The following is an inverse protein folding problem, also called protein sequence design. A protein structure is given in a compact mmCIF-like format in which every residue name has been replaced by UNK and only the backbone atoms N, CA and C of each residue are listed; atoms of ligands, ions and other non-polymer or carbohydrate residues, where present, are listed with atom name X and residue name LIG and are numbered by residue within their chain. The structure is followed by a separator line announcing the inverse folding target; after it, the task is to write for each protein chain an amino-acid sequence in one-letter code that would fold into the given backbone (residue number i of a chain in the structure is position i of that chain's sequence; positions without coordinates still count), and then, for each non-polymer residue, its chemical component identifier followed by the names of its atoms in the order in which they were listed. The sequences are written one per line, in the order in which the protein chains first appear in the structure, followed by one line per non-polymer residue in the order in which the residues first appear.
data_IF_388707325634
#
_entry.id   IF_388707325634
#
_cell.length_a   1.000
_cell.length_b   1.000
_cell.length_c   1.000
_cell.angle_alpha   90.00
_cell.angle_beta   90.00
_cell.angle_gamma   90.00
#
_symmetry.space_group_name_H-M   'P 1'
#
loop_
_entity.id
_entity.type
_entity.pdbx_description
1 polymer ?
#
# COMPACT_ATOMS: atom_id res chain seq x y z
N UNK A 1 -7.44 3.89 12.88
CA UNK A 1 -7.28 4.34 11.56
C UNK A 1 -5.65 4.57 11.60
N UNK A 2 -5.19 3.63 10.35
CA UNK A 2 -3.43 3.61 10.54
C UNK A 2 -3.37 4.77 9.06
N UNK A 3 -2.74 5.48 9.59
CA UNK A 3 -1.89 6.51 8.36
C UNK A 3 -0.86 5.35 7.52
N UNK A 4 -0.72 5.75 6.98
CA UNK A 4 0.01 4.69 5.44
C UNK A 4 0.64 6.26 4.63
N UNK A 5 1.78 6.71 5.03
CA UNK A 5 2.43 7.72 3.86
C UNK A 5 2.64 7.49 2.77
N UNK A 6 2.42 7.70 1.73
CA UNK A 6 2.53 8.04 0.04
C UNK A 6 3.60 8.91 0.06
N UNK A 7 4.43 8.00 -0.28
CA UNK A 7 6.03 8.43 -0.62
C UNK A 7 6.11 9.48 -1.79
N UNK A 8 6.27 10.17 -2.08
CA UNK A 8 6.55 11.28 -2.75
C UNK A 8 8.16 11.61 -2.70
N UNK A 9 9.20 10.55 -3.03
CA UNK A 9 10.36 10.16 -2.24
C UNK A 9 11.13 9.79 -3.70
N UNK A 10 11.98 10.48 -4.09
CA UNK A 10 12.71 9.48 -5.17
C UNK A 10 13.39 8.51 -4.80
N UNK A 11 14.06 7.65 -5.98
CA UNK A 11 15.11 6.26 -5.46
C UNK A 11 15.32 6.10 -4.40
N UNK A 12 16.62 7.27 -3.73
CA UNK A 12 17.31 7.28 -2.98
C UNK A 12 16.88 7.33 -1.63
N UNK A 13 15.99 7.91 -1.56
CA UNK A 13 15.63 7.95 -0.26
C UNK A 13 14.00 7.34 0.70
N UNK A 14 13.90 6.30 -0.76
CA UNK A 14 13.36 5.10 -0.11
C UNK A 14 14.17 3.61 0.57
N UNK A 15 15.62 3.96 0.23
CA UNK A 15 16.07 3.06 0.25
C UNK A 15 16.80 3.75 1.83
N UNK A 16 17.18 4.39 2.30
CA UNK A 16 17.61 5.19 3.62
C UNK A 16 16.87 5.60 4.51
N UNK A 17 15.40 5.29 4.42
CA UNK A 17 14.36 5.87 5.38
C UNK A 17 13.73 4.79 6.00
N UNK A 18 13.57 4.55 7.77
CA UNK A 18 12.98 3.28 7.79
C UNK A 18 11.40 3.61 7.68
N UNK A 19 10.72 2.77 7.10
CA UNK A 19 8.97 3.27 6.65
C UNK A 19 8.69 3.26 8.08
N UNK A 20 7.79 5.07 8.15
CA UNK A 20 7.46 5.42 9.33
C UNK A 20 6.04 4.97 9.46
N UNK A 21 5.98 3.67 10.24
CA UNK A 21 4.94 2.84 10.63
C UNK A 21 4.94 3.44 11.93
N UNK A 22 3.17 3.97 12.01
CA UNK A 22 2.23 4.37 13.18
C UNK A 22 1.75 3.40 13.29
N UNK A 23 1.73 2.38 14.74
CA UNK A 23 0.92 1.36 14.77
C UNK A 23 0.29 2.17 16.43
N UNK A 24 -1.28 2.24 16.02
CA UNK A 24 -2.64 2.17 17.01
C UNK A 24 -2.64 0.71 17.39
N UNK A 25 -2.35 0.54 18.96
CA UNK A 25 -3.00 -0.56 18.90
C UNK A 25 -4.78 -0.62 19.45
N UNK A 26 -5.21 -1.55 18.88
CA UNK A 26 -6.35 -1.64 18.50
C UNK A 26 -6.91 -1.90 20.00
N UNK A 27 -8.49 -1.37 19.85
CA UNK A 27 -9.28 -1.18 21.82
C UNK A 27 -9.52 -2.87 21.98
N UNK A 28 -9.00 -2.76 23.24
CA UNK A 28 -9.10 -4.02 24.22
C UNK A 28 -10.99 -3.92 24.33
N UNK A 29 -11.15 -4.90 25.08
CA UNK A 29 -12.80 -5.01 25.59
C UNK A 29 -12.79 -4.22 26.19
N UNK A 30 -11.99 -4.12 27.35
CA UNK A 30 -12.01 -3.33 28.44
C UNK A 30 -11.89 -1.47 28.32
N UNK A 31 -11.16 -1.16 26.74
CA UNK A 31 -11.20 0.24 26.65
C UNK A 31 -12.57 0.91 26.11
N UNK A 32 -13.68 -0.56 25.58
CA UNK A 32 -14.97 -0.37 25.46
C UNK A 32 -15.65 -0.20 26.51
N UNK A 33 -15.66 -0.86 27.96
CA UNK A 33 -16.44 -0.76 28.71
C UNK A 33 -15.85 0.29 29.84
N UNK A 34 -14.98 0.94 30.21
CA UNK A 34 -14.94 1.49 30.71
C UNK A 34 -14.08 2.87 29.97
N UNK A 35 -15.00 3.74 29.23
CA UNK A 35 -14.42 4.76 28.70
C UNK A 35 -14.26 5.88 29.40
N UNK A 36 -12.85 6.57 30.04
CA UNK A 36 -12.61 7.15 30.96
C UNK A 36 -13.33 8.73 30.61
N UNK A 37 -13.81 9.19 29.85
CA UNK A 37 -14.43 10.77 28.76
C UNK A 37 -16.13 10.16 28.22
N UNK A 38 -16.80 10.96 28.70
CA UNK A 38 -18.49 10.76 27.86
C UNK A 38 -18.22 11.49 26.66
N UNK A 39 -18.26 10.36 25.61
CA UNK A 39 -18.42 10.87 24.36
C UNK A 39 -19.75 11.80 23.66
N UNK A 40 -19.84 13.09 23.96
CA UNK A 40 -20.75 13.52 23.27
C UNK A 40 -21.21 13.01 21.59
N UNK A 41 -22.76 12.96 21.67
CA UNK A 41 -23.12 12.60 19.84
C UNK A 41 -22.37 13.89 19.17
N UNK A 42 -22.03 13.38 18.07
CA UNK A 42 -21.37 14.54 17.02
C UNK A 42 -22.72 14.04 15.89
N UNK A 43 -23.23 15.24 16.09
CA UNK A 43 -24.40 15.68 14.79
C UNK A 43 -23.71 15.29 13.37
N UNK A 44 -24.22 14.77 12.53
CA UNK A 44 -24.21 14.34 11.10
C UNK A 44 -24.05 15.49 10.17
N UNK A 45 -23.71 16.75 10.17
CA UNK A 45 -23.01 17.50 9.33
C UNK A 45 -22.83 17.30 7.81
N UNK A 46 -23.52 17.63 6.91
CA UNK A 46 -23.59 16.71 5.46
C UNK A 46 -22.46 17.75 4.66
N UNK A 47 -21.90 17.44 4.00
CA UNK A 47 -20.98 18.06 2.59
C UNK A 47 -19.40 17.98 2.62
N UNK A 48 -19.01 17.21 1.79
CA UNK A 48 -17.75 17.42 0.48
C UNK A 48 -17.91 16.25 -0.27
N UNK A 49 -18.14 16.84 -1.87
CA UNK A 49 -17.70 16.28 -2.98
C UNK A 49 -16.09 16.55 -3.06
N UNK A 50 -15.66 15.23 -2.71
CA UNK A 50 -13.89 14.89 -2.74
C UNK A 50 -13.76 13.52 -3.43
N UNK A 51 -12.94 13.74 -4.65
CA UNK A 51 -12.69 12.44 -5.36
C UNK A 51 -12.08 11.31 -4.66
N UNK A 52 -11.90 9.96 -5.58
CA UNK A 52 -12.14 9.07 -4.51
C UNK A 52 -10.58 8.48 -3.96
N UNK A 53 -11.17 8.66 -2.61
CA UNK A 53 -9.98 8.07 -1.79
C UNK A 53 -8.65 8.46 -1.58
N UNK A 54 -8.03 9.70 -1.98
CA UNK A 54 -6.70 10.00 -1.47
C UNK A 54 -7.18 10.11 0.30
N UNK A 55 -6.49 9.29 1.37
CA UNK A 55 -6.54 9.64 3.19
C UNK A 55 -6.37 11.10 2.57
N UNK A 56 -7.32 11.81 3.37
CA UNK A 56 -6.95 13.10 3.14
C UNK A 56 -5.74 14.18 2.60
N UNK A 57 -5.67 15.37 3.38
CA UNK A 57 -4.09 16.05 3.11
C UNK A 57 -3.20 16.60 4.28
N UNK A 58 -2.41 15.98 4.82
CA UNK A 58 -1.92 16.67 6.32
C UNK A 58 -0.76 17.69 5.50
N UNK A 59 -1.03 18.80 6.13
CA UNK A 59 0.41 19.47 5.96
C UNK A 59 1.34 18.95 6.78
N UNK A 60 2.78 19.70 5.82
CA UNK A 60 4.33 18.97 6.29
C UNK A 60 4.21 20.15 8.07
N UNK A 61 4.65 19.41 8.78
CA UNK A 61 4.82 19.99 10.12
C UNK A 61 5.33 21.27 9.89
N UNK A 62 6.37 21.39 9.22
CA UNK A 62 7.26 22.71 9.55
C UNK A 62 7.25 23.61 8.00
N UNK A 63 7.08 22.74 7.43
CA UNK A 63 6.77 23.46 5.78
C UNK A 63 5.58 23.74 5.01
N UNK A 64 4.48 23.42 5.66
CA UNK A 64 3.20 24.05 5.19
C UNK A 64 2.37 23.35 4.03
N UNK A 65 3.57 22.77 3.16
CA UNK A 65 3.12 21.98 1.79
C UNK A 65 1.94 20.76 1.92
N UNK A 66 1.19 20.55 1.16
CA UNK A 66 -0.07 19.43 1.59
C UNK A 66 0.63 17.79 1.21
N UNK A 67 0.83 17.11 2.40
CA UNK A 67 1.18 15.97 2.42
C UNK A 67 -0.39 14.74 1.84
N UNK A 68 -0.13 14.17 0.62
CA UNK A 68 -1.16 13.40 0.40
C UNK A 68 -0.88 11.94 1.22
N UNK A 69 -1.63 11.35 1.54
CA UNK A 69 -1.22 10.32 2.15
C UNK A 69 -2.45 9.22 1.81
N UNK A 70 -2.12 7.49 1.86
CA UNK A 70 -2.54 6.55 2.02
C UNK A 70 -3.49 6.09 3.51
N UNK A 71 -4.62 5.41 3.12
CA UNK A 71 -5.06 4.38 4.74
C UNK A 71 -4.85 3.06 4.02
N UNK A 72 -5.17 1.99 4.83
CA UNK A 72 -5.25 0.73 4.49
C UNK A 72 -6.67 0.43 3.61
N UNK A 73 -7.62 1.55 3.58
CA UNK A 73 -8.53 1.27 3.11
C UNK A 73 -8.64 2.27 1.84
N UNK A 74 -7.30 2.68 1.08
CA UNK A 74 -7.06 3.50 0.05
C UNK A 74 -7.18 2.39 -1.41
N UNK A 75 -7.81 2.83 -2.44
CA UNK A 75 -8.19 1.97 -3.60
C UNK A 75 -7.48 2.49 -4.76
N UNK A 76 -7.02 1.45 -5.88
CA UNK A 76 -6.06 2.37 -6.80
C UNK A 76 -5.37 2.29 -6.24
N UNK A 77 -4.35 1.63 -5.77
CA UNK A 77 -2.89 2.37 -5.72
C UNK A 77 -1.81 1.18 -6.35
N UNK A 78 -0.91 1.74 -6.67
CA UNK A 78 0.64 0.90 -6.90
C UNK A 78 1.36 0.78 -5.35
N UNK A 79 1.69 -0.30 -5.05
CA UNK A 79 2.21 -0.76 -4.12
C UNK A 79 3.29 -1.34 -4.12
N UNK A 80 4.74 -1.28 -2.92
CA UNK A 80 5.84 -2.40 -3.06
C UNK A 80 5.71 -2.96 -1.64
N UNK A 81 6.02 -4.60 -2.06
CA UNK A 81 6.61 -5.32 -1.13
C UNK A 81 8.11 -5.62 -0.90
N UNK A 82 8.49 -5.81 0.19
CA UNK A 82 9.86 -5.65 0.42
C UNK A 82 9.92 -6.85 1.62
N UNK A 83 11.10 -7.93 1.24
CA UNK A 83 11.90 -8.73 2.09
C UNK A 83 12.90 -8.15 3.02
N UNK A 84 13.06 -8.84 4.16
CA UNK A 84 14.11 -8.74 5.12
C UNK A 84 15.53 -8.21 4.36
N UNK A 85 15.63 -9.00 3.23
CA UNK A 85 16.80 -8.44 2.36
C UNK A 85 16.93 -7.56 1.36
N UNK A 86 15.72 -6.62 1.69
CA UNK A 86 15.85 -5.37 0.77
C UNK A 86 15.23 -5.79 -0.60
N UNK A 87 14.75 -7.15 -1.23
CA UNK A 87 14.22 -7.26 -2.89
C UNK A 87 12.82 -6.84 -2.60
N UNK A 88 12.30 -6.19 -3.44
CA UNK A 88 11.16 -5.39 -3.62
C UNK A 88 10.18 -5.98 -4.90
N UNK A 89 8.91 -6.32 -4.48
CA UNK A 89 7.90 -6.56 -5.71
C UNK A 89 6.61 -5.51 -5.42
N UNK A 90 6.73 -4.89 -7.01
CA UNK A 90 5.97 -4.20 -7.25
C UNK A 90 4.63 -4.43 -7.85
N UNK A 91 3.37 -3.99 -6.89
CA UNK A 91 1.63 -4.46 -7.65
C UNK A 91 1.19 -3.44 -7.45
N UNK A 92 -0.12 -3.71 -8.43
CA UNK A 92 -1.35 -2.53 -8.27
C UNK A 92 -2.59 -3.72 -7.92
N UNK A 93 -3.30 -2.67 -7.29
CA UNK A 93 -4.60 -2.91 -7.15
C UNK A 93 -5.59 -1.84 -7.19
N UNK A 94 -6.94 -2.17 -7.85
CA UNK A 94 -8.08 -1.36 -8.04
C UNK A 94 -8.83 -1.64 -6.21
N UNK A 95 -8.69 -2.91 -5.61
CA UNK A 95 -9.42 -3.01 -4.33
C UNK A 95 -8.68 -2.10 -3.30
N UNK A 96 -9.16 -2.21 -1.67
CA UNK A 96 -8.71 -1.89 -0.64
C UNK A 96 -7.35 -2.78 -1.19
N UNK A 97 -5.93 -1.56 -0.51
CA UNK A 97 -4.35 -2.09 -0.03
C UNK A 97 -4.59 -3.56 1.19
N UNK A 98 -5.22 -2.82 2.11
CA UNK A 98 -5.85 -3.94 3.16
C UNK A 98 -6.02 -5.30 3.11
N UNK A 99 -6.85 -5.54 1.83
CA UNK A 99 -7.57 -6.56 1.02
C UNK A 99 -6.30 -7.60 0.30
N UNK A 100 -5.55 -6.73 -0.54
CA UNK A 100 -4.41 -7.19 -1.07
C UNK A 100 -3.26 -7.55 -0.26
N UNK A 101 -3.09 -6.89 1.08
CA UNK A 101 -1.89 -6.81 1.65
C UNK A 101 -1.61 -7.90 2.65
N UNK A 102 -3.25 -8.71 2.72
CA UNK A 102 -4.02 -9.64 3.27
C UNK A 102 -4.10 -11.25 2.89
N UNK A 103 -4.43 -10.97 1.48
CA UNK A 103 -3.87 -12.15 0.78
C UNK A 103 -2.46 -12.74 0.51
N UNK A 104 -1.76 -11.47 0.29
CA UNK A 104 -0.30 -12.07 0.37
C UNK A 104 0.59 -12.82 1.55
N UNK A 105 -0.33 -12.09 2.46
CA UNK A 105 0.45 -12.69 4.00
C UNK A 105 -0.59 -13.96 4.32
N UNK A 106 -1.27 -14.40 3.73
CA UNK A 106 -1.70 -15.78 3.63
C UNK A 106 -1.62 -17.00 2.77
N UNK A 107 -0.71 -16.45 1.92
CA UNK A 107 -0.16 -16.91 0.48
C UNK A 107 1.47 -17.39 0.92
N UNK A 108 2.02 -16.33 1.99
CA UNK A 108 3.33 -16.62 2.45
C UNK A 108 3.07 -17.57 3.47
N UNK A 109 2.37 -16.89 4.79
CA UNK A 109 1.68 -18.47 5.36
C UNK A 109 1.58 -19.22 5.34
N UNK A 110 0.58 -20.26 4.24
CA UNK A 110 0.09 -20.82 3.77
C UNK A 110 1.01 -21.26 1.98
N UNK A 111 2.16 -21.27 2.28
CA UNK A 111 2.47 -21.41 0.58
C UNK A 111 2.75 -22.88 0.08
N UNK A 112 2.22 -23.36 -0.83
CA UNK A 112 2.39 -24.70 -1.48
C UNK A 112 2.62 -24.31 -3.11
N UNK A 113 3.92 -25.09 -3.20
CA UNK A 113 4.49 -24.81 -4.55
C UNK A 113 2.87 -25.35 -5.73
N UNK A 114 3.11 -24.74 -7.20
CA UNK A 114 2.43 -24.91 -8.15
C UNK A 114 1.10 -24.57 -8.06
N UNK A 115 0.69 -24.22 -7.10
CA UNK A 115 -0.58 -24.07 -6.26
C UNK A 115 -1.12 -22.53 -7.33
N UNK A 116 -2.67 -22.00 -7.65
CA UNK A 116 -2.63 -20.17 -7.43
C UNK A 116 -2.15 -19.65 -6.74
N UNK A 117 -1.96 -19.63 -5.39
CA UNK A 117 -1.06 -18.34 -4.35
C UNK A 117 0.24 -19.08 -4.39
N UNK A 118 0.89 -19.82 -5.64
CA UNK A 118 2.46 -19.65 -5.26
C UNK A 118 2.72 -18.47 -6.08
N UNK A 119 2.86 -17.09 -5.92
CA UNK A 119 3.27 -15.59 -6.09
C UNK A 119 4.61 -15.67 -6.20
N UNK A 120 5.52 -14.97 -7.34
CA UNK A 120 6.90 -15.02 -6.71
C UNK A 120 7.46 -14.29 -5.69
N UNK A 121 6.62 -13.40 -4.72
CA UNK A 121 6.94 -12.93 -3.22
C UNK A 121 6.91 -14.28 -2.28
N UNK A 122 5.65 -15.08 -2.20
CA UNK A 122 5.28 -16.25 -1.66
C UNK A 122 6.28 -17.26 -1.61
N UNK A 123 6.90 -17.49 -3.17
CA UNK A 123 8.00 -18.51 -3.19
C UNK A 123 9.56 -18.16 -2.87
N UNK A 124 9.57 -16.75 -3.08
CA UNK A 124 10.59 -15.90 -2.61
C UNK A 124 10.66 -16.31 -0.59
N UNK A 125 9.92 -16.09 -0.46
CA UNK A 125 9.50 -15.75 1.35
C UNK A 125 9.93 -17.61 1.88
N UNK A 126 9.37 -18.86 0.96
CA UNK A 126 9.58 -20.06 1.45
C UNK A 126 10.93 -20.26 1.39
N UNK A 127 11.63 -19.98 -0.05
CA UNK A 127 13.08 -20.28 -0.11
C UNK A 127 14.28 -19.46 0.76
N UNK A 128 13.73 -18.28 1.01
CA UNK A 128 14.79 -17.04 2.13
C UNK A 128 14.16 -18.00 3.33
N UNK A 129 13.47 -18.74 3.65
CA UNK A 129 12.75 -18.76 5.14
C UNK A 129 12.59 -17.71 5.88
N UNK A 130 11.93 -16.88 4.93
CA UNK A 130 11.15 -15.65 5.53
C UNK A 130 9.96 -15.81 6.17
N UNK A 131 9.65 -15.41 7.65
CA UNK A 131 8.50 -15.01 7.96
C UNK A 131 7.53 -13.73 7.55
N UNK A 132 6.14 -14.38 6.93
CA UNK A 132 5.22 -13.44 6.87
C UNK A 132 5.40 -11.80 7.58
N UNK A 133 5.82 -12.27 8.87
CA UNK A 133 5.67 -10.99 9.91
C UNK A 133 6.54 -10.00 9.45
N UNK A 134 7.45 -10.44 8.62
CA UNK A 134 8.58 -9.71 8.50
C UNK A 134 8.70 -8.99 6.75
N UNK A 135 7.16 -9.17 6.19
CA UNK A 135 6.83 -8.52 5.05
C UNK A 135 6.39 -6.91 5.51
N UNK A 136 7.03 -6.26 5.15
CA UNK A 136 7.12 -5.01 4.85
C UNK A 136 6.56 -4.32 3.66
N UNK A 137 5.33 -3.62 3.89
CA UNK A 137 5.14 -2.88 2.34
C UNK A 137 4.35 -1.23 2.36
N UNK A 138 4.45 -0.41 1.33
CA UNK A 138 4.22 0.58 1.42
C UNK A 138 3.32 1.01 0.04
N UNK A 139 2.61 2.28 0.19
CA UNK A 139 2.05 2.52 -1.03
C UNK A 139 2.83 3.49 -2.02
N UNK A 140 3.12 3.57 -3.60
CA UNK A 140 3.96 3.94 -3.90
C UNK A 140 3.27 5.27 -4.48
N UNK A 141 2.25 4.83 -5.27
CA UNK A 141 1.29 5.93 -5.48
C UNK A 141 -0.58 5.40 -5.94
N UNK A 142 -1.20 6.44 -5.74
CA UNK A 142 -2.92 6.55 -5.64
C UNK A 142 -3.48 7.17 -7.05
N UNK A 143 -3.62 6.23 -7.63
CA UNK A 143 -4.06 6.94 -8.88
C UNK A 143 -4.98 7.47 -8.89
N UNK A 144 -5.11 8.86 -9.44
CA UNK A 144 -6.66 9.18 -9.90
C UNK A 144 -7.33 8.97 -10.81
N UNK A 145 -8.64 8.61 -10.64
CA UNK A 145 -10.06 7.95 -11.15
C UNK A 145 -9.96 9.83 -12.30
N UNK A 146 -9.85 9.75 -13.92
CA UNK A 146 -10.19 10.95 -14.60
C UNK A 146 -11.92 10.88 -14.13
N UNK A 147 -12.37 12.33 -13.98
CA UNK A 147 -13.49 12.51 -13.79
C UNK A 147 -14.40 12.38 -14.84
N UNK A 148 -13.46 11.94 -16.47
CA UNK A 148 -14.26 12.39 -17.37
C UNK A 148 -14.62 10.80 -18.35
N UNK A 149 -14.32 9.56 -16.91
CA UNK A 149 -14.54 8.07 -17.85
C UNK A 149 -12.46 8.25 -18.47
N UNK A 150 -12.48 6.38 -18.07
CA UNK A 150 -11.23 6.33 -18.68
C UNK A 150 -10.89 4.81 -17.71
N UNK A 151 -10.15 3.61 -18.99
CA UNK A 151 -9.73 2.41 -18.37
C UNK A 151 -8.52 2.64 -17.02
N UNK A 152 -9.31 2.64 -15.86
CA UNK A 152 -8.33 2.53 -14.61
C UNK A 152 -7.31 1.55 -14.57
N UNK A 153 -7.74 0.57 -14.63
CA UNK A 153 -7.28 -0.60 -15.33
C UNK A 153 -5.66 -0.63 -15.89
N UNK A 154 -5.87 0.11 -16.66
CA UNK A 154 -5.04 0.45 -18.16
C UNK A 154 -3.95 1.55 -17.21
N UNK A 155 -4.39 2.21 -16.88
CA UNK A 155 -4.05 3.36 -16.12
C UNK A 155 -3.08 2.95 -14.96
N UNK A 156 -3.95 1.83 -13.87
CA UNK A 156 -2.81 1.68 -13.03
C UNK A 156 -1.53 0.42 -13.73
N UNK A 157 -2.14 -0.30 -14.76
CA UNK A 157 -1.33 -1.25 -15.32
C UNK A 157 0.46 -0.32 -16.17
N UNK A 158 0.15 0.74 -16.67
CA UNK A 158 0.96 1.34 -17.25
C UNK A 158 1.85 2.03 -16.16
N UNK A 159 1.28 2.65 -14.53
CA UNK A 159 2.01 3.04 -13.40
C UNK A 159 3.05 2.02 -13.43
N UNK A 160 1.63 0.85 -12.50
CA UNK A 160 3.07 -0.35 -12.53
C UNK A 160 3.99 -0.48 -12.91
N UNK A 161 3.96 -1.03 -14.43
CA UNK A 161 5.32 -0.72 -15.43
C UNK A 161 6.30 0.36 -15.25
N UNK A 162 5.65 1.59 -15.02
CA UNK A 162 6.88 2.65 -15.04
C UNK A 162 7.39 2.22 -13.73
N UNK A 163 6.79 2.40 -12.64
CA UNK A 163 7.42 1.56 -10.77
C UNK A 163 8.23 0.34 -11.00
N UNK A 164 8.01 -0.52 -11.95
CA UNK A 164 8.32 -1.66 -12.34
C UNK A 164 10.11 -1.20 -12.75
N UNK A 165 9.98 -0.41 -13.94
CA UNK A 165 11.11 -0.41 -14.79
C UNK A 165 12.20 0.59 -13.85
N UNK A 166 11.56 1.67 -13.03
CA UNK A 166 12.41 2.16 -12.12
C UNK A 166 13.03 1.84 -10.81
N UNK A 167 12.72 0.67 -10.16
CA UNK A 167 12.84 0.31 -9.48
C UNK A 167 13.33 -1.56 -9.04
N UNK A 168 13.87 -1.79 -10.52
CA UNK A 168 14.18 -2.81 -10.96
C UNK A 168 15.69 -2.86 -11.65
N UNK A 169 16.34 -2.58 -10.22
CA UNK A 169 17.66 -3.29 -10.78
C UNK A 169 19.05 -3.15 -9.50
N UNK A 170 19.47 -3.93 -9.14
CA UNK A 170 19.24 -5.49 -8.77
C UNK A 170 18.89 -6.31 -7.87
N UNK A 171 17.71 -5.75 -7.76
CA UNK A 171 16.88 -6.11 -5.80
C UNK A 171 15.31 -6.79 -6.36
N UNK A 172 15.35 -6.39 -7.54
CA UNK A 172 13.75 -6.59 -8.18
C UNK A 172 13.12 -8.28 -8.03
N UNK A 173 11.82 -8.63 -7.48
CA UNK A 173 11.33 -9.62 -7.46
C UNK A 173 10.03 -10.22 -8.15
N UNK A 174 9.88 -9.25 -9.35
CA UNK A 174 8.45 -9.16 -10.04
C UNK A 174 9.42 -10.18 -11.39
N UNK A 175 8.42 -11.11 -11.56
CA UNK A 175 9.20 -12.33 -12.73
C UNK A 175 9.17 -11.94 -14.03
N UNK A 176 8.21 -10.86 -14.40
CA UNK A 176 7.30 -10.40 -15.54
C UNK A 176 6.90 -9.11 -15.54
N UNK A 177 7.15 -8.60 -16.12
CA UNK A 177 6.62 -7.45 -16.69
C UNK A 177 6.32 -7.05 -18.11
N UNK A 178 5.15 -6.40 -18.62
CA UNK A 178 4.82 -6.00 -19.80
C UNK A 178 4.93 -4.40 -20.08
N UNK A 179 5.05 -3.97 -21.24
CA UNK A 179 4.86 -2.45 -22.11
C UNK A 179 3.45 -2.60 -22.75
N UNK A 180 2.86 -3.37 -22.82
CA UNK A 180 1.53 -3.94 -23.55
C UNK A 180 0.54 -3.09 -22.92
N UNK A 181 0.21 -2.48 -21.91
CA UNK A 181 -0.94 -1.43 -21.95
C UNK A 181 -0.37 0.05 -22.35
N UNK A 182 0.57 0.42 -22.87
CA UNK A 182 0.92 1.61 -23.74
C UNK A 182 0.52 1.29 -25.08
N UNK A 183 0.50 0.08 -25.88
CA UNK A 183 -0.60 0.07 -26.61
C UNK A 183 -1.56 0.37 -27.11
#
# INVERSE_FOLDING_TARGET
MTFIQLVCLNYEQIREQPPLFSYKRGSALKDILCPTEPKGLKRMDRIFKSNPNIGGVVQHPTKGYNINYATCNTEGVVYLLKCPYGKVYVGQTCRQIKARIKEYRGNIKNFKANFYTDTPVSRHFNQNRHNMSQLKWLVLEVVQIPQRGGDVKKILLQKETLWIKSLLDPLGLNEQWSVACFL
#
